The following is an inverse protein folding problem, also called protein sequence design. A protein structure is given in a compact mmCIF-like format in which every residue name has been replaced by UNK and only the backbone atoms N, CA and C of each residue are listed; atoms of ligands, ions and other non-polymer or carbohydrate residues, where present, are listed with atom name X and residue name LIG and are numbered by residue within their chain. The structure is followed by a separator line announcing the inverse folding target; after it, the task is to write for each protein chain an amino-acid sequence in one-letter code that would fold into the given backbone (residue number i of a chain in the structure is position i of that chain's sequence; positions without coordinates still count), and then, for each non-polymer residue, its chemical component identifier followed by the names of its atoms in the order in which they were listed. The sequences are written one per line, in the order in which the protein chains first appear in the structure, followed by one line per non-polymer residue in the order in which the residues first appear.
data_IF_144538418952
#
_entry.id   IF_144538418952
#
_cell.length_a   1.000
_cell.length_b   1.000
_cell.length_c   1.000
_cell.angle_alpha   90.00
_cell.angle_beta   90.00
_cell.angle_gamma   90.00
#
_symmetry.space_group_name_H-M   'P 1'
#
loop_
_entity.id
_entity.type
_entity.pdbx_description
1 polymer ?
#
# COMPACT_ATOMS: atom_id res chain seq x y z
N UNK A 1 58.73 -8.69 52.93
CA UNK A 1 58.64 -6.90 52.53
C UNK A 1 59.27 -6.64 51.50
N UNK A 2 59.59 -7.26 50.24
CA UNK A 2 59.85 -7.40 48.91
C UNK A 2 60.38 -5.84 48.90
N UNK A 3 61.84 -4.87 48.78
CA UNK A 3 61.92 -3.51 49.37
C UNK A 3 62.25 -3.35 47.36
N UNK A 4 61.18 -2.65 46.92
CA UNK A 4 61.57 -2.46 45.92
C UNK A 4 62.28 -1.71 45.28
N UNK A 5 62.82 -1.71 44.50
CA UNK A 5 64.34 -0.77 44.14
C UNK A 5 64.06 0.26 43.40
N UNK A 6 65.20 1.25 44.08
CA UNK A 6 64.97 3.02 44.03
C UNK A 6 65.30 3.08 42.14
N UNK A 7 64.18 3.65 41.42
CA UNK A 7 64.69 3.83 39.76
C UNK A 7 66.14 4.35 39.66
N UNK A 8 66.54 4.16 38.40
CA UNK A 8 67.88 4.00 38.24
C UNK A 8 68.37 5.62 37.94
N UNK A 9 67.03 6.72 38.11
CA UNK A 9 67.67 8.50 38.63
C UNK A 9 67.53 8.71 39.92
N UNK A 10 67.90 7.87 40.67
CA UNK A 10 68.34 8.22 42.05
C UNK A 10 69.14 8.46 42.81
N UNK A 11 69.81 9.74 41.95
CA UNK A 11 71.29 10.41 42.53
C UNK A 11 71.18 10.72 44.12
N UNK A 12 71.93 10.06 44.73
CA UNK A 12 72.26 10.84 46.05
C UNK A 12 72.52 12.21 46.51
N UNK A 13 71.24 12.86 46.98
CA UNK A 13 71.96 14.02 47.15
C UNK A 13 73.52 14.47 48.18
N UNK A 14 74.29 13.44 48.52
CA UNK A 14 75.13 13.75 49.29
C UNK A 14 76.61 13.97 49.14
N UNK A 15 76.60 14.44 48.18
CA UNK A 15 77.85 15.35 47.46
C UNK A 15 77.45 16.74 47.38
N UNK A 16 76.37 17.13 47.47
CA UNK A 16 75.72 18.91 47.28
C UNK A 16 76.40 19.70 48.35
N UNK A 17 76.80 19.32 49.16
CA UNK A 17 77.33 20.08 50.55
C UNK A 17 78.29 20.45 50.18
N UNK A 18 79.03 20.37 49.46
CA UNK A 18 81.06 20.36 49.11
C UNK A 18 80.49 21.65 48.22
N UNK A 19 79.59 21.91 47.38
CA UNK A 19 79.91 22.96 46.07
C UNK A 19 80.08 24.36 46.29
N UNK A 20 79.37 24.82 47.59
CA UNK A 20 79.48 26.36 47.65
C UNK A 20 80.59 26.44 48.30
N UNK A 21 81.06 26.21 49.07
CA UNK A 21 82.71 26.91 49.38
C UNK A 21 83.58 26.37 48.30
N UNK A 22 83.24 25.18 47.37
CA UNK A 22 84.21 25.02 46.49
C UNK A 22 84.27 26.78 45.18
N UNK A 23 82.64 27.00 44.99
CA UNK A 23 83.08 28.17 43.86
C UNK A 23 83.90 29.23 44.31
N UNK A 24 83.75 29.36 45.84
CA UNK A 24 84.64 30.52 46.24
C UNK A 24 86.33 30.46 46.29
N UNK A 25 86.89 29.09 46.33
CA UNK A 25 88.14 28.20 45.52
C UNK A 25 88.51 29.14 44.16
N UNK A 26 87.53 29.21 43.28
CA UNK A 26 88.24 29.81 41.79
C UNK A 26 88.54 31.47 41.79
N UNK A 27 88.58 31.75 42.44
CA UNK A 27 89.24 33.46 42.59
C UNK A 27 90.99 32.98 42.31
N UNK A 28 91.60 34.41 41.07
CA UNK A 28 93.15 33.72 41.04
C UNK A 28 93.94 33.78 41.65
N UNK A 29 94.69 32.94 42.13
CA UNK A 29 95.75 33.41 43.57
C UNK A 29 97.18 34.73 42.62
N UNK A 30 96.55 35.78 43.57
CA UNK A 30 97.37 36.63 43.32
C UNK A 30 97.80 38.20 44.47
N UNK A 31 98.90 38.14 45.17
CA UNK A 31 98.71 38.70 46.48
C UNK A 31 98.30 40.32 45.58
N UNK A 32 97.19 40.69 46.50
CA UNK A 32 96.51 42.15 46.40
C UNK A 32 97.39 42.69 47.86
N UNK A 33 98.46 43.16 47.55
CA UNK A 33 99.29 43.99 48.65
C UNK A 33 98.52 45.10 49.48
N UNK A 34 97.21 45.30 48.68
CA UNK A 34 96.40 46.29 49.45
C UNK A 34 95.19 45.82 50.19
N UNK A 35 94.65 45.07 49.79
CA UNK A 35 93.57 44.26 50.37
C UNK A 35 93.45 42.71 50.34
N UNK A 36 92.65 42.00 50.90
CA UNK A 36 92.16 40.42 50.82
C UNK A 36 90.87 40.03 51.52
N UNK A 37 90.10 39.73 51.06
CA UNK A 37 88.44 39.22 51.15
C UNK A 37 88.94 38.04 51.72
N UNK A 38 88.33 37.51 52.79
CA UNK A 38 88.81 36.18 52.86
C UNK A 38 87.25 35.20 52.23
N UNK A 39 87.45 34.22 51.60
CA UNK A 39 86.12 33.56 51.06
C UNK A 39 84.79 33.76 52.05
N UNK A 40 85.33 32.76 53.04
CA UNK A 40 84.40 33.01 54.16
C UNK A 40 83.33 34.46 54.86
N UNK A 41 83.98 35.42 54.67
CA UNK A 41 83.95 36.64 54.60
C UNK A 41 83.44 36.96 53.64
N UNK A 42 83.51 36.89 52.65
CA UNK A 42 82.85 37.46 51.15
C UNK A 42 81.24 37.95 51.02
N UNK A 43 80.69 36.79 51.61
CA UNK A 43 79.22 37.02 51.99
C UNK A 43 78.63 38.33 52.52
N UNK A 44 78.94 38.54 54.34
CA UNK A 44 78.92 39.46 54.83
C UNK A 44 79.65 41.09 54.31
N UNK A 45 80.41 40.43 53.46
CA UNK A 45 81.71 42.01 53.09
C UNK A 45 80.33 42.75 52.55
N UNK A 46 79.86 41.83 50.91
CA UNK A 46 79.06 41.83 50.26
C UNK A 46 77.68 42.37 50.23
N UNK A 47 77.29 42.12 51.24
CA UNK A 47 75.88 42.28 51.12
C UNK A 47 75.23 43.27 52.60
N UNK A 48 76.45 43.27 53.21
CA UNK A 48 76.01 44.16 54.61
C UNK A 48 76.28 45.82 54.01
N UNK A 49 75.76 46.48 54.46
CA UNK A 49 75.53 48.13 54.51
C UNK A 49 76.92 48.64 54.77
N UNK A 50 77.70 49.22 54.39
CA UNK A 50 79.06 49.38 54.51
C UNK A 50 80.21 48.40 55.19
N UNK A 51 80.00 47.38 55.12
CA UNK A 51 80.69 46.22 55.03
C UNK A 51 81.62 46.52 54.01
N UNK A 52 82.06 47.04 53.03
CA UNK A 52 83.27 46.92 52.02
C UNK A 52 83.95 48.26 52.61
N UNK A 53 83.51 49.65 53.40
CA UNK A 53 84.10 50.66 53.65
C UNK A 53 85.30 50.70 54.31
N UNK A 54 85.48 49.65 55.11
CA UNK A 54 86.62 49.38 56.10
C UNK A 54 87.94 49.03 55.06
N UNK A 55 87.55 47.79 53.98
CA UNK A 55 88.16 47.71 52.95
C UNK A 55 88.94 48.86 52.08
N UNK A 56 87.87 49.68 51.62
CA UNK A 56 88.01 50.86 50.71
C UNK A 56 89.24 51.77 52.01
N UNK A 57 88.71 51.66 53.16
CA UNK A 57 89.97 52.72 54.50
C UNK A 57 90.91 52.46 54.44
N UNK A 58 91.54 51.24 54.03
CA UNK A 58 93.03 50.34 53.64
C UNK A 58 93.44 50.78 52.37
N UNK A 59 92.50 50.69 51.18
CA UNK A 59 93.30 50.78 50.16
C UNK A 59 93.76 53.01 49.94
N UNK A 60 92.81 53.48 50.76
CA UNK A 60 92.69 55.05 51.41
C UNK A 60 94.12 55.62 51.69
N UNK A 61 94.37 55.11 53.04
CA UNK A 61 95.32 54.80 54.01
C UNK A 61 96.63 54.82 53.43
N UNK A 62 96.67 53.81 52.13
CA UNK A 62 97.83 53.47 51.41
C UNK A 62 98.14 54.58 50.66
N UNK A 63 96.95 54.83 50.32
CA UNK A 63 96.60 56.26 48.57
C UNK A 63 97.82 57.81 49.67
N UNK A 64 97.01 57.79 51.09
CA UNK A 64 97.31 58.77 51.86
C UNK A 64 99.01 59.25 52.02
N UNK A 65 99.59 57.74 52.07
CA UNK A 65 100.97 57.24 52.55
C UNK A 65 101.73 57.45 51.43
N UNK A 66 101.77 57.32 50.25
CA UNK A 66 102.04 57.21 49.04
C UNK A 66 102.60 58.61 48.33
N UNK A 67 103.74 59.03 48.89
CA UNK A 67 104.53 60.27 48.11
C UNK A 67 105.96 59.70 47.44
N UNK A 68 105.29 60.56 45.53
CA UNK A 68 106.45 60.06 45.09
C UNK A 68 107.08 61.52 44.09
N UNK A 69 108.16 61.57 44.12
CA UNK A 69 108.68 62.92 43.42
C UNK A 69 108.47 63.19 42.01
N UNK A 70 106.83 63.72 41.68
CA UNK A 70 106.58 63.75 39.99
C UNK A 70 107.83 64.30 39.18
N UNK A 71 108.44 65.11 39.73
CA UNK A 71 109.74 65.63 38.61
C UNK A 71 110.76 64.83 38.43
N UNK A 72 111.04 63.39 38.81
CA UNK A 72 111.80 62.80 38.43
C UNK A 72 111.23 61.47 37.79
N UNK A 73 112.02 61.37 35.91
CA UNK A 73 111.46 59.79 35.36
C UNK A 73 110.86 59.01 36.49
N UNK A 74 111.71 58.53 37.53
CA UNK A 74 111.63 56.98 38.58
C UNK A 74 110.40 57.84 39.51
N UNK A 75 109.77 58.60 40.11
CA UNK A 75 108.80 59.13 40.62
C UNK A 75 107.33 59.33 39.97
N UNK A 76 107.20 59.58 38.13
CA UNK A 76 106.98 59.53 38.17
C UNK A 76 106.03 57.87 37.36
N UNK A 77 106.83 56.51 37.16
CA UNK A 77 106.93 55.48 37.29
C UNK A 77 106.15 54.81 38.30
N UNK A 78 106.78 55.16 39.46
CA UNK A 78 106.24 54.66 40.69
C UNK A 78 104.81 54.94 40.96
N UNK A 79 104.14 56.46 40.10
CA UNK A 79 102.71 56.81 40.68
C UNK A 79 102.16 55.87 38.86
N UNK A 80 102.65 55.83 38.51
CA UNK A 80 102.00 54.69 37.20
C UNK A 80 101.84 53.24 38.12
N UNK A 81 102.87 53.09 38.52
CA UNK A 81 102.56 51.34 39.31
C UNK A 81 101.52 50.98 40.47
N UNK A 82 101.87 52.40 40.93
CA UNK A 82 100.69 52.63 42.61
C UNK A 82 99.11 52.65 41.66
N UNK A 83 98.84 53.18 40.81
CA UNK A 83 97.55 53.65 40.13
C UNK A 83 97.12 52.24 39.66
N UNK A 84 98.09 50.90 38.85
CA UNK A 84 97.98 50.28 38.37
C UNK A 84 97.78 48.76 39.68
N UNK A 85 98.27 49.19 41.07
CA UNK A 85 97.69 48.38 42.05
C UNK A 85 96.33 48.56 42.58
N UNK A 86 95.87 49.49 42.22
CA UNK A 86 94.37 50.45 42.59
C UNK A 86 93.44 49.43 41.93
N UNK A 87 93.68 49.82 40.29
CA UNK A 87 93.02 49.10 39.22
C UNK A 87 93.08 47.49 39.70
N UNK A 88 94.27 47.07 40.10
CA UNK A 88 93.97 45.39 40.64
C UNK A 88 93.27 45.50 41.62
N UNK A 89 93.25 45.86 42.83
CA UNK A 89 92.51 46.28 43.85
C UNK A 89 90.60 45.84 43.24
N UNK A 90 90.53 46.97 42.11
CA UNK A 90 89.06 46.89 41.50
C UNK A 90 88.32 45.81 41.26
N UNK A 91 89.63 45.65 40.24
CA UNK A 91 89.35 44.27 39.54
C UNK A 91 89.49 42.80 40.52
N UNK A 92 89.51 42.79 41.61
CA UNK A 92 89.65 41.78 42.63
C UNK A 92 88.24 41.38 43.14
N UNK A 93 87.78 43.03 43.65
CA UNK A 93 86.47 43.41 44.27
C UNK A 93 85.64 42.79 43.64
N UNK A 94 85.09 43.65 42.30
CA UNK A 94 84.66 42.88 41.28
C UNK A 94 84.18 41.43 40.74
N UNK A 95 85.24 41.36 40.28
CA UNK A 95 85.37 39.47 40.29
C UNK A 95 84.92 38.65 41.35
N UNK A 96 85.48 39.31 43.04
CA UNK A 96 85.16 38.35 44.00
C UNK A 96 83.34 38.73 44.10
N UNK A 97 82.51 39.93 44.11
CA UNK A 97 81.48 40.00 44.10
C UNK A 97 80.47 39.27 43.39
N UNK A 98 81.21 39.45 41.93
CA UNK A 98 80.09 38.55 40.34
C UNK A 98 80.48 37.05 40.76
N UNK A 99 81.43 36.20 41.85
CA UNK A 99 81.33 35.10 41.80
C UNK A 99 80.50 34.83 43.31
N UNK A 100 80.81 35.58 43.64
CA UNK A 100 79.65 35.46 44.74
C UNK A 100 78.05 35.50 44.72
N UNK A 101 77.65 36.00 43.55
CA UNK A 101 76.39 36.32 43.04
C UNK A 101 76.34 35.01 41.90
N UNK A 102 77.07 34.52 41.10
CA UNK A 102 77.08 33.40 40.49
C UNK A 102 76.60 31.96 40.96
N UNK A 103 77.69 31.77 42.44
CA UNK A 103 77.25 30.86 43.71
C UNK A 103 76.03 31.25 44.07
N UNK A 104 75.55 32.42 44.47
CA UNK A 104 74.53 32.22 45.09
C UNK A 104 73.19 32.03 44.29
N UNK A 105 73.14 32.34 42.92
CA UNK A 105 72.15 32.45 41.76
C UNK A 105 71.75 30.55 41.32
N UNK A 106 73.21 29.95 41.89
CA UNK A 106 73.19 27.97 41.59
C UNK A 106 72.08 27.65 42.63
N UNK A 107 72.25 28.44 43.86
CA UNK A 107 71.44 27.44 45.05
C UNK A 107 70.16 27.58 44.46
N UNK A 108 69.21 28.39 43.93
CA UNK A 108 67.96 28.50 43.58
C UNK A 108 67.47 27.66 42.45
N UNK A 109 68.17 27.65 41.62
CA UNK A 109 68.26 26.70 40.40
C UNK A 109 68.71 25.27 41.22
N UNK A 110 69.29 24.89 42.01
CA UNK A 110 69.46 23.80 42.07
C UNK A 110 68.34 22.92 43.20
N UNK A 111 67.76 24.18 44.11
CA UNK A 111 66.27 24.04 45.08
C UNK A 111 65.10 23.40 43.97
N UNK A 112 65.46 24.24 42.78
CA UNK A 112 64.32 23.91 41.89
C UNK A 112 63.81 22.76 41.17
N UNK A 113 65.10 22.54 40.54
CA UNK A 113 65.58 20.77 40.34
C UNK A 113 65.72 19.69 41.39
N UNK A 114 65.87 20.08 42.31
CA UNK A 114 65.40 19.09 43.33
C UNK A 114 63.66 19.23 43.91
N UNK A 115 63.16 20.27 43.80
CA UNK A 115 61.89 20.09 44.29
C UNK A 115 60.86 19.42 42.70
N UNK A 116 61.52 19.83 41.77
CA UNK A 116 60.76 19.06 40.50
C UNK A 116 61.05 17.70 40.48
N UNK A 117 62.29 17.40 40.58
CA UNK A 117 62.75 15.84 40.69
C UNK A 117 61.57 15.21 41.94
N UNK A 118 61.61 16.19 43.11
CA UNK A 118 60.67 14.99 44.10
C UNK A 118 59.54 14.89 43.72
N UNK A 119 59.23 15.83 42.91
CA UNK A 119 57.45 16.24 42.43
C UNK A 119 56.74 14.72 41.51
N UNK A 120 57.99 14.66 40.45
CA UNK A 120 57.73 14.15 39.16
C UNK A 120 58.02 12.47 40.07
N UNK A 121 59.17 12.37 40.78
CA UNK A 121 59.31 11.00 41.38
C UNK A 121 58.03 10.35 42.36
N UNK A 122 57.44 11.47 43.16
CA UNK A 122 56.03 11.15 44.10
C UNK A 122 54.72 11.05 43.46
N UNK A 123 54.27 11.34 42.14
CA UNK A 123 53.58 11.42 41.02
C UNK A 123 53.89 10.02 40.52
N UNK A 124 54.88 9.97 40.12
CA UNK A 124 55.15 8.48 39.19
C UNK A 124 55.05 6.95 40.53
N UNK A 125 55.46 7.14 41.38
CA UNK A 125 55.47 6.73 42.59
C UNK A 125 53.99 6.36 42.84
N UNK A 126 53.20 7.32 43.43
CA UNK A 126 51.51 7.00 43.07
C UNK A 126 51.12 6.83 42.63
N UNK A 127 51.18 7.01 40.79
CA UNK A 127 50.50 6.02 40.20
C UNK A 127 51.01 4.55 39.94
N UNK A 128 51.98 4.64 40.30
CA UNK A 128 52.68 3.24 40.05
C UNK A 128 51.76 2.12 41.21
N UNK A 129 51.28 2.89 42.45
CA UNK A 129 50.81 2.60 43.72
C UNK A 129 49.66 2.04 43.97
N UNK A 130 48.63 3.12 42.75
CA UNK A 130 47.54 3.01 42.44
C UNK A 130 46.96 2.53 41.02
N UNK A 131 48.45 1.83 39.99
CA UNK A 131 48.08 1.23 38.98
C UNK A 131 46.95 -0.22 39.36
N UNK A 132 47.44 -1.05 40.33
CA UNK A 132 46.85 -2.48 40.70
C UNK A 132 45.46 -2.12 41.19
N UNK A 133 44.83 -1.09 41.40
CA UNK A 133 43.55 -1.11 42.11
C UNK A 133 42.80 -0.35 40.84
N UNK A 134 43.38 0.37 40.27
CA UNK A 134 42.65 0.56 39.00
C UNK A 134 42.68 -0.14 37.92
N UNK A 135 43.40 -0.95 37.77
CA UNK A 135 43.19 -1.62 36.88
C UNK A 135 41.96 -2.97 37.14
N UNK A 136 42.44 -3.46 38.80
CA UNK A 136 41.06 -4.28 39.30
C UNK A 136 39.42 -3.50 39.64
N UNK A 137 39.40 -2.07 39.77
CA UNK A 137 38.34 -1.73 39.15
C UNK A 137 37.57 -1.65 38.03
N UNK A 138 38.68 -1.29 36.85
CA UNK A 138 38.10 -1.62 35.36
C UNK A 138 37.65 -2.70 35.05
N UNK A 139 38.27 -3.58 35.49
CA UNK A 139 37.75 -5.32 35.67
C UNK A 139 36.28 -5.91 35.93
N UNK A 140 36.56 -5.47 37.31
CA UNK A 140 34.78 -5.58 37.99
C UNK A 140 34.00 -4.32 37.32
N UNK A 141 34.22 -3.46 36.63
CA UNK A 141 33.17 -2.44 36.12
C UNK A 141 32.85 -3.29 35.26
N UNK A 142 33.88 -4.14 34.17
CA UNK A 142 33.65 -4.69 32.88
C UNK A 142 33.11 -6.26 33.55
N UNK A 143 33.01 -6.67 34.50
CA UNK A 143 32.97 -7.88 34.94
C UNK A 143 30.96 -7.84 35.39
N UNK A 144 30.66 -6.44 36.10
CA UNK A 144 29.51 -6.71 36.27
C UNK A 144 28.91 -5.89 34.95
N UNK A 145 29.34 -5.20 34.13
CA UNK A 145 28.50 -4.87 33.13
C UNK A 145 28.36 -5.97 31.80
N UNK A 146 29.29 -7.29 32.48
CA UNK A 146 29.15 -7.98 31.60
C UNK A 146 27.85 -9.01 32.22
N UNK A 147 27.32 -9.12 33.05
CA UNK A 147 26.38 -10.13 33.68
C UNK A 147 24.97 -9.29 33.50
N UNK A 148 25.19 -8.11 33.74
CA UNK A 148 24.13 -7.16 33.80
C UNK A 148 23.53 -7.12 32.27
N UNK A 149 24.15 -6.99 30.68
CA UNK A 149 24.28 -7.36 29.53
C UNK A 149 23.57 -8.54 29.07
N UNK A 150 23.94 -9.74 29.79
CA UNK A 150 23.62 -11.04 29.53
C UNK A 150 22.19 -11.62 30.22
N UNK A 151 22.33 -10.90 31.32
CA UNK A 151 20.67 -11.00 31.79
C UNK A 151 19.32 -9.90 31.15
N UNK A 152 20.24 -9.13 30.54
CA UNK A 152 19.47 -7.88 29.86
C UNK A 152 18.74 -8.89 28.32
N UNK A 153 19.70 -9.48 27.73
CA UNK A 153 19.97 -10.87 26.51
C UNK A 153 18.65 -11.76 26.81
N UNK A 154 18.73 -12.14 27.96
CA UNK A 154 17.96 -13.36 28.85
C UNK A 154 16.84 -12.78 28.15
N UNK A 155 16.08 -11.14 28.75
CA UNK A 155 15.42 -10.49 29.45
C UNK A 155 14.52 -10.22 27.60
N UNK A 156 15.48 -9.53 26.69
CA UNK A 156 14.87 -9.54 25.07
C UNK A 156 14.62 -10.32 24.41
N UNK A 157 15.02 -12.01 24.81
CA UNK A 157 14.48 -13.14 24.16
C UNK A 157 12.98 -13.49 24.32
N UNK A 158 12.89 -13.23 25.60
CA UNK A 158 11.29 -12.79 26.24
C UNK A 158 10.40 -12.18 26.10
N UNK A 159 11.00 -11.01 25.82
CA UNK A 159 10.26 -9.91 24.76
C UNK A 159 9.52 -10.32 23.85
N UNK A 160 10.76 -10.57 23.02
CA UNK A 160 9.61 -11.10 21.55
C UNK A 160 8.73 -12.04 21.80
N UNK A 161 7.89 -12.36 22.61
CA UNK A 161 7.04 -12.87 22.80
C UNK A 161 5.43 -12.18 22.50
N UNK A 162 6.04 -10.55 22.52
CA UNK A 162 5.31 -9.42 22.55
C UNK A 162 5.42 -8.55 21.11
N UNK A 163 5.93 -9.39 20.16
CA UNK A 163 6.45 -8.65 19.37
C UNK A 163 4.95 -9.62 18.09
N UNK A 164 5.09 -8.78 17.67
CA UNK A 164 4.03 -9.61 16.33
C UNK A 164 5.41 -10.22 15.22
N UNK A 165 5.19 -11.44 15.49
CA UNK A 165 6.42 -13.03 14.92
C UNK A 165 5.72 -13.60 14.82
N UNK A 166 6.38 -14.42 14.13
CA UNK A 166 5.51 -16.08 13.73
C UNK A 166 5.62 -16.76 15.11
N UNK A 167 4.92 -17.83 15.31
CA UNK A 167 5.51 -18.98 16.12
C UNK A 167 6.71 -19.73 16.11
N UNK A 168 7.07 -19.61 14.57
CA UNK A 168 8.49 -20.69 14.74
C UNK A 168 9.57 -19.48 15.11
N UNK A 169 9.60 -17.95 15.24
CA UNK A 169 10.49 -17.26 15.40
C UNK A 169 10.34 -17.34 17.11
N UNK A 170 9.67 -17.43 17.29
CA UNK A 170 9.46 -17.55 18.94
C UNK A 170 9.77 -18.63 19.66
N UNK A 171 9.42 -19.78 18.73
CA UNK A 171 10.21 -21.10 19.12
C UNK A 171 11.67 -20.93 19.20
N UNK A 172 12.17 -20.67 18.35
CA UNK A 172 13.54 -20.42 18.07
C UNK A 172 14.47 -19.32 18.87
N UNK A 173 13.58 -18.32 19.71
CA UNK A 173 14.16 -17.60 20.68
C UNK A 173 14.09 -19.02 21.43
N UNK A 174 12.74 -19.20 22.25
CA UNK A 174 12.82 -20.46 22.90
C UNK A 174 14.02 -21.43 23.07
N UNK A 175 14.40 -21.29 21.89
CA UNK A 175 15.49 -23.26 21.82
C UNK A 175 17.03 -22.22 22.19
N UNK A 176 17.18 -20.77 21.60
CA UNK A 176 18.64 -20.03 21.96
C UNK A 176 17.83 -19.91 23.36
N UNK A 177 17.25 -19.18 24.01
CA UNK A 177 16.93 -19.62 25.50
C UNK A 177 17.39 -20.28 26.39
N UNK A 178 17.11 -21.83 25.99
CA UNK A 178 17.22 -23.19 26.72
C UNK A 178 18.42 -22.97 26.78
N UNK A 179 18.92 -22.91 25.24
CA UNK A 179 20.70 -23.11 25.04
C UNK A 179 21.55 -22.70 26.33
N UNK A 180 20.79 -21.39 26.97
CA UNK A 180 22.02 -20.68 27.97
C UNK A 180 22.08 -21.39 29.41
N UNK A 181 23.43 -21.74 29.57
CA UNK A 181 23.63 -22.69 30.81
C UNK A 181 23.51 -21.62 31.92
N UNK A 182 23.11 -21.87 32.76
CA UNK A 182 22.98 -21.58 34.13
C UNK A 182 23.81 -22.10 35.51
N UNK A 183 25.12 -21.62 35.60
CA UNK A 183 26.14 -22.60 36.10
C UNK A 183 27.01 -21.29 37.05
N UNK A 184 28.17 -22.35 37.42
CA UNK A 184 29.00 -21.58 38.06
C UNK A 184 30.07 -19.93 37.52
N UNK A 185 29.83 -19.72 36.47
CA UNK A 185 30.29 -18.74 35.43
C UNK A 185 29.24 -17.60 35.57
N UNK A 186 28.34 -17.55 36.52
CA UNK A 186 27.19 -16.53 36.71
C UNK A 186 27.22 -15.84 38.21
N UNK A 187 28.43 -16.64 38.99
CA UNK A 187 28.60 -15.82 39.94
C UNK A 187 28.01 -15.54 40.90
N UNK A 188 27.97 -14.39 41.91
CA UNK A 188 26.53 -14.13 42.56
C UNK A 188 25.34 -13.38 41.75
N UNK A 189 25.58 -13.27 40.36
CA UNK A 189 24.39 -13.26 39.71
C UNK A 189 23.28 -14.44 39.16
N UNK A 190 23.67 -15.76 39.44
CA UNK A 190 23.18 -16.99 38.98
C UNK A 190 21.76 -16.74 39.47
N UNK A 191 21.19 -16.57 40.69
CA UNK A 191 19.54 -16.25 41.03
C UNK A 191 19.21 -15.35 39.77
N UNK A 192 19.39 -14.01 39.78
CA UNK A 192 19.02 -13.32 38.55
C UNK A 192 18.69 -14.02 37.51
N UNK A 193 20.15 -14.64 36.62
CA UNK A 193 19.93 -15.48 35.64
C UNK A 193 18.89 -16.20 35.59
N UNK A 194 18.70 -17.05 36.24
CA UNK A 194 17.38 -18.17 36.97
C UNK A 194 16.15 -17.38 36.73
N UNK A 195 15.59 -16.46 37.57
CA UNK A 195 14.88 -15.65 37.36
C UNK A 195 14.05 -14.87 36.18
N UNK A 196 15.18 -14.61 35.46
CA UNK A 196 15.58 -13.80 33.99
C UNK A 196 14.92 -15.21 32.90
N UNK A 197 15.52 -15.85 33.24
CA UNK A 197 15.36 -17.04 32.14
C UNK A 197 13.78 -17.87 32.55
N UNK A 198 13.38 -18.11 33.57
CA UNK A 198 12.12 -18.39 34.05
C UNK A 198 11.18 -17.47 33.77
N UNK A 199 11.58 -16.31 33.88
CA UNK A 199 10.05 -15.14 33.16
C UNK A 199 10.33 -15.45 31.36
N UNK A 200 11.70 -15.30 30.97
CA UNK A 200 11.56 -15.40 29.46
C UNK A 200 10.74 -16.82 28.87
N UNK A 201 11.07 -17.94 29.54
CA UNK A 201 10.76 -19.16 28.83
C UNK A 201 8.91 -19.51 29.46
N UNK A 202 8.55 -18.99 30.54
CA UNK A 202 6.84 -18.16 30.72
C UNK A 202 6.69 -17.44 29.64
N UNK A 203 7.04 -16.48 29.59
CA UNK A 203 6.40 -15.39 28.00
C UNK A 203 6.42 -16.19 26.97
N UNK A 204 7.78 -16.80 26.41
CA UNK A 204 7.32 -17.18 24.98
C UNK A 204 6.69 -18.52 25.06
N UNK A 205 7.00 -19.44 26.36
CA UNK A 205 5.48 -20.55 26.24
C UNK A 205 3.97 -19.91 25.98
N UNK A 206 3.73 -19.13 26.76
CA UNK A 206 2.72 -18.32 26.31
C UNK A 206 2.38 -17.57 24.86
N UNK A 207 3.48 -17.30 24.85
CA UNK A 207 3.29 -16.17 23.38
C UNK A 207 3.05 -17.17 22.22
N UNK A 208 3.35 -18.28 22.03
CA UNK A 208 3.84 -19.47 21.33
C UNK A 208 2.29 -20.21 21.20
N UNK A 209 2.41 -20.05 22.15
CA UNK A 209 0.48 -20.73 22.10
C UNK A 209 -0.78 -19.83 21.24
N UNK A 210 -0.81 -18.44 22.29
CA UNK A 210 -1.63 -17.55 21.43
C UNK A 210 -1.41 -17.40 19.80
N UNK A 211 0.09 -16.92 19.39
CA UNK A 211 0.33 -17.49 18.27
C UNK A 211 -0.06 -18.48 17.30
N UNK A 212 0.10 -19.80 17.59
CA UNK A 212 -0.37 -20.64 17.36
C UNK A 212 -1.80 -20.76 17.07
N UNK A 213 -2.87 -20.72 17.82
CA UNK A 213 -4.07 -20.50 17.80
C UNK A 213 -4.53 -19.70 16.23
N UNK A 214 -3.91 -18.53 16.74
CA UNK A 214 -4.34 -17.56 15.58
C UNK A 214 -4.11 -17.68 14.40
N UNK A 215 -2.27 -18.69 14.16
CA UNK A 215 -2.25 -18.58 12.91
C UNK A 215 -2.88 -19.85 12.33
N UNK A 216 -3.60 -20.89 13.20
CA UNK A 216 -4.46 -21.96 13.26
C UNK A 216 -5.95 -21.34 12.64
N UNK A 217 -6.65 -20.58 13.30
CA UNK A 217 -7.45 -19.69 12.62
C UNK A 217 -7.49 -19.13 11.71
N UNK A 218 -6.02 -18.39 11.02
CA UNK A 218 -5.98 -17.61 9.98
C UNK A 218 -6.16 -18.79 8.85
N UNK A 219 -5.65 -19.41 9.10
CA UNK A 219 -5.69 -21.28 8.13
C UNK A 219 -6.80 -21.63 7.81
N UNK A 220 -7.62 -21.86 8.93
CA UNK A 220 -9.01 -22.15 9.39
C UNK A 220 -9.88 -21.68 8.03
N UNK A 221 -9.33 -20.16 8.82
CA UNK A 221 -10.18 -19.01 7.66
C UNK A 221 -9.98 -18.58 6.38
N UNK A 222 -8.99 -19.22 5.96
CA UNK A 222 -8.18 -18.98 4.64
C UNK A 222 -9.17 -20.23 3.64
N UNK A 223 -9.21 -21.62 4.03
CA UNK A 223 -9.26 -22.47 3.88
C UNK A 223 -11.33 -22.27 3.81
N UNK A 224 -12.08 -22.04 4.50
CA UNK A 224 -13.37 -21.70 4.69
C UNK A 224 -13.46 -20.47 3.42
N UNK A 225 -12.45 -19.56 3.42
CA UNK A 225 -13.32 -18.81 1.91
C UNK A 225 -12.95 -19.48 0.92
N UNK A 226 -11.85 -20.57 0.67
CA UNK A 226 -11.92 -21.35 -0.82
C UNK A 226 -12.81 -21.87 -0.82
N UNK A 227 -13.26 -22.46 0.07
CA UNK A 227 -14.53 -23.89 -0.64
C UNK A 227 -15.54 -22.74 -0.20
N UNK A 228 -16.08 -21.63 0.21
CA UNK A 228 -16.96 -20.85 0.09
C UNK A 228 -16.78 -20.27 -1.44
N UNK A 229 -15.42 -19.66 -1.94
CA UNK A 229 -15.32 -19.09 -3.20
C UNK A 229 -15.76 -20.44 -4.61
N UNK A 230 -15.12 -21.88 -4.24
CA UNK A 230 -15.41 -22.94 -5.27
C UNK A 230 -17.13 -22.95 -4.86
N UNK A 231 -17.76 -23.45 -3.96
CA UNK A 231 -19.02 -23.61 -3.84
C UNK A 231 -19.70 -22.32 -4.76
N UNK A 232 -19.89 -21.03 -4.44
CA UNK A 232 -20.64 -19.80 -5.17
C UNK A 232 -19.89 -19.81 -6.75
N UNK A 233 -19.08 -20.76 -7.09
CA UNK A 233 -18.44 -20.40 -8.13
C UNK A 233 -19.35 -22.14 -9.05
N UNK A 234 -19.65 -23.27 -8.32
CA UNK A 234 -20.20 -24.14 -8.84
C UNK A 234 -21.57 -23.60 -8.82
N UNK A 235 -22.33 -22.84 -7.60
CA UNK A 235 -23.75 -22.87 -7.87
C UNK A 235 -23.91 -21.60 -9.26
N UNK A 236 -22.69 -20.54 -9.36
CA UNK A 236 -23.19 -19.89 -10.89
C UNK A 236 -22.97 -20.59 -11.44
N UNK A 237 -22.17 -21.53 -12.30
CA UNK A 237 -22.16 -22.64 -13.19
C UNK A 237 -23.42 -23.25 -13.03
N UNK A 238 -24.05 -23.93 -12.66
CA UNK A 238 -25.43 -24.64 -11.95
C UNK A 238 -26.49 -23.95 -12.58
N UNK A 239 -26.85 -22.76 -12.23
CA UNK A 239 -27.81 -21.52 -12.83
C UNK A 239 -27.34 -21.31 -13.74
N UNK A 240 -26.35 -20.37 -14.14
CA UNK A 240 -26.04 -20.61 -15.73
C UNK A 240 -26.69 -22.22 -17.12
N UNK A 241 -26.20 -23.12 -16.18
CA UNK A 241 -26.74 -24.53 -16.82
C UNK A 241 -28.34 -24.38 -16.64
N UNK A 242 -29.05 -24.89 -15.33
CA UNK A 242 -30.66 -24.17 -15.45
C UNK A 242 -30.95 -23.33 -16.11
N UNK A 243 -30.44 -21.94 -16.43
CA UNK A 243 -31.31 -21.24 -16.93
C UNK A 243 -31.01 -21.15 -18.29
N UNK A 244 -29.83 -21.80 -18.98
CA UNK A 244 -29.50 -22.00 -20.27
C UNK A 244 -30.16 -23.31 -20.67
N UNK A 245 -30.40 -24.30 -19.84
CA UNK A 245 -31.48 -26.00 -19.96
C UNK A 245 -33.61 -24.95 -20.21
N UNK A 246 -33.67 -24.30 -19.37
CA UNK A 246 -35.24 -23.63 -19.22
C UNK A 246 -34.95 -23.20 -20.67
N UNK A 247 -33.76 -22.03 -21.07
CA UNK A 247 -34.35 -21.39 -22.18
C UNK A 247 -34.76 -21.92 -23.14
N UNK A 248 -33.80 -23.34 -23.35
CA UNK A 248 -33.41 -24.28 -24.41
C UNK A 248 -35.01 -24.61 -24.85
N UNK A 249 -35.51 -25.29 -23.15
CA UNK A 249 -36.93 -25.53 -23.12
C UNK A 249 -38.12 -25.08 -23.92
N UNK A 250 -37.89 -24.07 -23.33
CA UNK A 250 -38.80 -22.71 -23.54
C UNK A 250 -39.07 -22.05 -25.18
N UNK A 251 -37.75 -22.03 -25.72
CA UNK A 251 -37.56 -21.62 -26.97
C UNK A 251 -37.88 -22.52 -28.17
N UNK A 252 -37.62 -23.96 -27.10
CA UNK A 252 -38.08 -25.43 -27.81
C UNK A 252 -39.92 -25.41 -27.76
N UNK A 253 -40.60 -25.28 -26.44
CA UNK A 253 -42.15 -25.71 -26.34
C UNK A 253 -42.46 -24.23 -27.34
N UNK A 254 -41.92 -23.32 -27.37
CA UNK A 254 -42.79 -22.04 -28.24
C UNK A 254 -42.55 -21.99 -29.45
N UNK A 255 -41.47 -22.80 -30.07
CA UNK A 255 -41.31 -23.06 -31.64
C UNK A 255 -42.09 -24.46 -32.06
N UNK A 256 -42.28 -25.74 -30.79
CA UNK A 256 -43.41 -26.25 -31.44
C UNK A 256 -44.72 -25.83 -31.27
N UNK A 257 -45.33 -24.85 -30.20
CA UNK A 257 -46.63 -24.19 -29.77
C UNK A 257 -46.28 -23.18 -31.62
N UNK A 258 -45.49 -22.57 -32.35
CA UNK A 258 -45.14 -21.98 -33.36
C UNK A 258 -45.76 -22.97 -34.81
N UNK A 259 -44.92 -24.33 -34.55
CA UNK A 259 -45.62 -25.22 -35.05
C UNK A 259 -47.13 -25.89 -35.75
N UNK A 260 -47.22 -26.10 -34.35
CA UNK A 260 -48.60 -26.84 -34.00
C UNK A 260 -49.49 -25.88 -34.49
N UNK A 261 -49.67 -24.18 -34.05
CA UNK A 261 -50.35 -23.21 -34.45
C UNK A 261 -50.65 -23.01 -36.11
N UNK A 262 -49.72 -23.21 -36.56
CA UNK A 262 -49.17 -22.81 -38.22
C UNK A 262 -49.85 -24.47 -39.23
N UNK A 263 -49.77 -25.19 -38.05
CA UNK A 263 -50.13 -26.79 -38.64
C UNK A 263 -51.76 -26.39 -38.87
N UNK A 264 -52.25 -26.53 -37.90
CA UNK A 264 -54.16 -26.01 -37.13
C UNK A 264 -53.87 -25.06 -37.81
N UNK A 265 -53.82 -23.72 -38.51
CA UNK A 265 -54.20 -22.86 -39.45
C UNK A 265 -54.05 -23.23 -40.79
N UNK A 266 -53.21 -24.11 -41.37
CA UNK A 266 -52.95 -24.49 -42.68
C UNK A 266 -54.26 -25.95 -42.75
N UNK A 267 -54.63 -26.60 -41.54
CA UNK A 267 -55.73 -27.51 -41.42
C UNK A 267 -56.92 -27.12 -41.33
N UNK A 268 -57.25 -25.52 -40.84
CA UNK A 268 -58.12 -24.69 -40.48
C UNK A 268 -58.45 -24.08 -41.93
N UNK A 269 -57.42 -23.97 -42.96
CA UNK A 269 -57.42 -23.37 -43.94
C UNK A 269 -57.80 -24.16 -45.10
N UNK A 270 -57.58 -25.68 -44.78
CA UNK A 270 -57.70 -26.74 -45.82
C UNK A 270 -59.41 -27.36 -45.68
N UNK A 271 -59.73 -27.38 -44.36
CA UNK A 271 -61.23 -27.19 -43.93
C UNK A 271 -62.04 -26.39 -44.72
N UNK A 272 -61.86 -24.56 -44.16
CA UNK A 272 -62.61 -23.87 -45.14
C UNK A 272 -62.69 -23.69 -46.80
N UNK A 273 -61.13 -23.77 -47.02
CA UNK A 273 -61.30 -24.45 -48.63
C UNK A 273 -61.75 -25.51 -49.45
N UNK A 274 -62.45 -26.50 -48.47
CA UNK A 274 -62.81 -27.65 -48.82
C UNK A 274 -64.55 -27.32 -48.44
N UNK A 275 -65.04 -26.80 -47.46
CA UNK A 275 -66.20 -26.49 -46.88
C UNK A 275 -66.43 -25.61 -47.96
N UNK A 276 -65.75 -24.59 -48.49
CA UNK A 276 -66.19 -23.57 -49.41
C UNK A 276 -66.28 -24.14 -50.94
N UNK A 277 -65.62 -24.92 -51.36
CA UNK A 277 -65.48 -26.04 -52.65
C UNK A 277 -66.90 -26.96 -52.12
N UNK A 278 -67.34 -27.22 -51.32
CA UNK A 278 -68.75 -28.17 -50.86
C UNK A 278 -69.73 -27.38 -50.77
N UNK A 279 -69.68 -25.93 -50.06
CA UNK A 279 -71.28 -24.86 -50.47
C UNK A 279 -71.11 -24.57 -52.05
N UNK A 280 -70.12 -24.26 -53.08
CA UNK A 280 -70.10 -23.72 -54.29
C UNK A 280 -70.31 -24.87 -55.41
N UNK A 281 -70.13 -26.14 -54.80
CA UNK A 281 -70.56 -26.73 -55.66
C UNK A 281 -72.36 -27.48 -55.48
N UNK A 282 -72.82 -26.96 -53.60
CA UNK A 282 -74.20 -26.84 -53.63
C UNK A 282 -74.93 -26.27 -53.78
N UNK A 283 -74.24 -24.83 -54.29
CA UNK A 283 -75.18 -23.49 -54.76
C UNK A 283 -74.99 -24.07 -56.60
N UNK A 284 -74.30 -24.65 -56.95
CA UNK A 284 -74.25 -24.71 -58.48
C UNK A 284 -74.94 -25.76 -58.67
N UNK A 285 -75.19 -26.70 -57.84
CA UNK A 285 -76.38 -27.73 -58.09
C UNK A 285 -77.78 -27.49 -57.65
N UNK A 286 -77.90 -26.03 -56.53
CA UNK A 286 -78.65 -25.57 -56.35
C UNK A 286 -79.86 -24.17 -57.57
N UNK A 287 -78.49 -23.83 -58.29
CA UNK A 287 -78.95 -23.29 -58.97
C UNK A 287 -79.24 -23.78 -60.34
N UNK A 288 -78.40 -25.04 -60.44
CA UNK A 288 -78.81 -25.93 -61.62
C UNK A 288 -80.13 -26.74 -61.79
N UNK A 289 -80.41 -26.88 -60.40
CA UNK A 289 -81.73 -27.19 -60.00
C UNK A 289 -83.31 -26.30 -60.05
N UNK A 290 -82.67 -24.91 -59.63
CA UNK A 290 -83.51 -23.85 -59.99
C UNK A 290 -83.95 -23.48 -61.58
N UNK A 291 -82.49 -23.41 -62.06
CA UNK A 291 -82.86 -23.57 -63.69
C UNK A 291 -83.73 -24.14 -64.51
N UNK A 292 -83.46 -25.43 -63.97
CA UNK A 292 -84.46 -26.79 -64.64
C UNK A 292 -86.20 -26.48 -63.87
N UNK A 293 -85.96 -26.33 -62.64
CA UNK A 293 -87.43 -25.99 -62.30
C UNK A 293 -87.75 -24.37 -62.92
N UNK A 294 -87.42 -23.53 -62.84
CA UNK A 294 -87.47 -22.36 -63.82
C UNK A 294 -87.88 -22.76 -65.51
N UNK A 295 -86.99 -23.69 -66.00
CA UNK A 295 -87.53 -24.05 -67.48
C UNK A 295 -88.96 -25.29 -67.16
N UNK A 296 -88.64 -26.19 -66.16
CA UNK A 296 -90.37 -26.66 -66.09
C UNK A 296 -91.35 -25.72 -65.84
N UNK A 297 -91.21 -24.56 -65.08
CA UNK A 297 -92.53 -23.76 -64.89
C UNK A 297 -92.43 -22.73 -65.88
N UNK A 298 -91.87 -22.43 -66.56
CA UNK A 298 -91.82 -21.87 -68.24
C UNK A 298 -92.63 -23.01 -69.47
N UNK A 299 -91.83 -23.93 -69.51
CA UNK A 299 -92.96 -24.88 -70.39
C UNK A 299 -94.14 -24.96 -70.13
N UNK A 300 -95.09 -25.45 -68.67
CA UNK A 300 -95.59 -25.62 -68.17
C UNK A 300 -96.98 -24.34 -68.30
N UNK A 301 -96.17 -23.13 -67.89
CA UNK A 301 -97.11 -21.63 -67.89
C UNK A 301 -97.62 -21.39 -69.22
N UNK A 302 -95.89 -22.02 -70.47
CA UNK A 302 -96.16 -21.84 -71.77
C UNK A 302 -97.36 -22.99 -72.35
N UNK A 303 -97.26 -24.11 -71.90
CA UNK A 303 -98.63 -25.09 -72.09
C UNK A 303 -99.83 -25.06 -71.61
N UNK A 304 -99.58 -24.67 -70.50
CA UNK A 304 -101.51 -23.64 -70.06
C UNK A 304 -101.66 -22.34 -71.01
N UNK A 305 -101.61 -21.67 -71.08
CA UNK A 305 -101.40 -20.45 -71.73
C UNK A 305 -102.31 -20.73 -73.11
N UNK A 306 -101.61 -21.73 -74.13
CA UNK A 306 -101.72 -21.81 -75.39
C UNK A 306 -103.15 -23.29 -75.16
N UNK A 307 -103.15 -23.56 -74.06
CA UNK A 307 -104.58 -24.63 -74.02
C UNK A 307 -105.52 -23.82 -73.57
N UNK A 308 -105.34 -22.58 -72.94
CA UNK A 308 -106.29 -21.36 -72.39
C UNK A 308 -106.95 -20.67 -73.75
N UNK A 309 -106.12 -20.45 -74.59
CA UNK A 309 -106.27 -19.52 -75.75
C UNK A 309 -107.08 -20.64 -76.80
N UNK A 310 -106.76 -22.17 -77.15
CA UNK A 310 -107.70 -22.09 -77.65
C UNK A 310 -108.95 -23.17 -77.63
N UNK A 311 -109.24 -22.94 -76.07
CA UNK A 311 -110.80 -23.22 -75.62
C UNK A 311 -111.76 -21.99 -75.94
N UNK A 312 -111.22 -21.04 -75.53
CA UNK A 312 -111.29 -19.60 -75.64
C UNK A 312 -111.76 -19.17 -77.20
N UNK A 313 -111.44 -19.80 -78.09
CA UNK A 313 -111.62 -19.36 -79.55
C UNK A 313 -112.96 -20.43 -80.30
N UNK A 314 -112.51 -21.46 -79.82
CA UNK A 314 -113.43 -22.65 -79.89
C UNK A 314 -114.79 -22.33 -79.46
N UNK A 315 -115.12 -22.47 -78.21
CA UNK A 315 -116.50 -21.72 -77.51
C UNK A 315 -117.58 -20.51 -78.42
N UNK A 316 -116.90 -19.41 -78.93
CA UNK A 316 -117.14 -18.55 -79.70
C UNK A 316 -117.48 -18.27 -81.34
N UNK A 317 -116.90 -19.54 -81.83
CA UNK A 317 -117.72 -19.89 -82.98
C UNK A 317 -118.80 -20.46 -83.33
N UNK A 318 -119.19 -21.60 -82.29
CA UNK A 318 -120.45 -22.30 -81.28
C UNK A 318 -121.27 -22.00 -81.52
N UNK A 319 -121.36 -21.04 -80.85
CA UNK A 319 -122.29 -19.72 -79.96
C UNK A 319 -123.17 -18.96 -81.52
N UNK A 320 -122.26 -18.59 -82.00
CA UNK A 320 -122.82 -18.36 -83.45
C UNK A 320 -123.64 -18.89 -84.60
N UNK A 321 -123.28 -20.33 -84.57
CA UNK A 321 -124.01 -21.45 -85.32
C UNK A 321 -125.20 -21.62 -84.66
N UNK A 322 -125.40 -21.43 -83.78
CA UNK A 322 -126.92 -22.28 -83.12
C UNK A 322 -127.78 -20.96 -83.35
N UNK A 323 -127.20 -19.46 -82.97
CA UNK A 323 -127.94 -18.94 -83.30
C UNK A 323 -128.70 -18.34 -84.70
N UNK A 324 -128.22 -18.45 -85.46
CA UNK A 324 -128.28 -18.57 -87.10
C UNK A 324 -129.47 -19.87 -87.55
N UNK A 325 -129.31 -20.81 -87.11
CA UNK A 325 -130.39 -22.16 -87.27
C UNK A 325 -131.84 -21.90 -86.81
N UNK A 326 -131.50 -21.59 -85.41
CA UNK A 326 -133.02 -21.24 -84.88
C UNK A 326 -133.50 -19.74 -85.71
N UNK A 327 -133.01 -19.02 -85.75
CA UNK A 327 -133.86 -17.58 -86.50
C UNK A 327 -134.20 -18.29 -88.39
N UNK A 328 -133.36 -19.05 -88.81
CA UNK A 328 -133.76 -20.12 -90.30
C UNK A 328 -135.06 -20.18 -89.81
N UNK A 329 -135.09 -21.22 -89.08
CA UNK A 329 -136.18 -22.49 -88.66
C UNK A 329 -137.69 -21.48 -88.52
N UNK A 330 -137.39 -20.56 -87.47
CA UNK A 330 -138.18 -20.15 -86.96
C UNK A 330 -139.47 -18.80 -88.17
N UNK A 331 -138.25 -18.42 -88.85
CA UNK A 331 -139.06 -17.91 -90.18
C UNK A 331 -139.59 -18.80 -91.18
N UNK A 332 -139.10 -19.86 -91.38
CA UNK A 332 -139.14 -21.11 -91.92
C UNK A 332 -140.82 -21.67 -91.51
N UNK A 333 -140.98 -21.91 -90.45
CA UNK A 333 -142.34 -22.37 -90.25
C UNK A 333 -143.10 -21.44 -89.72
N UNK A 334 -143.27 -20.63 -89.69
CA UNK A 334 -144.05 -18.92 -90.11
C UNK A 334 -144.46 -19.16 -91.30
N UNK A 335 -143.62 -19.19 -92.51
CA UNK A 335 -144.07 -19.26 -93.61
C UNK A 335 -145.03 -20.57 -94.47
N UNK A 336 -144.54 -21.67 -93.66
CA UNK A 336 -145.61 -23.34 -92.89
C UNK A 336 -146.73 -23.30 -93.15
N UNK A 337 -147.17 -22.10 -91.77
CA UNK A 337 -148.28 -22.01 -91.20
C UNK A 337 -149.62 -21.54 -92.10
N UNK A 338 -148.87 -20.36 -93.55
CA UNK A 338 -150.20 -20.21 -94.57
C UNK A 338 -150.12 -21.38 -95.83
N UNK A 339 -150.07 -22.70 -95.65
CA UNK A 339 -150.17 -23.65 -96.22
C UNK A 339 -149.15 -24.28 -97.46
N UNK A 340 -147.84 -23.68 -97.51
CA UNK A 340 -147.31 -23.53 -98.17
C UNK A 340 -146.25 -25.34 -98.58
N UNK A 341 -145.88 -25.95 -98.78
CA UNK A 341 -145.44 -27.60 -98.22
C UNK A 341 -143.47 -26.90 -97.57
N UNK A 342 -143.29 -27.71 -96.65
CA UNK A 342 -142.03 -27.25 -96.18
C UNK A 342 -140.87 -27.24 -96.89
N UNK A 343 -140.43 -27.82 -97.85
CA UNK A 343 -139.18 -27.67 -98.63
C UNK A 343 -139.02 -26.31 -99.22
N UNK A 344 -140.39 -25.61 -99.92
CA UNK A 344 -139.83 -24.69 -100.44
C UNK A 344 -140.66 -23.59 -99.54
N UNK A 345 -140.61 -23.56 -98.31
CA UNK A 345 -140.68 -22.85 -97.49
C UNK A 345 -139.49 -22.51 -96.86
N UNK A 346 -138.55 -23.49 -96.56
CA UNK A 346 -137.21 -23.60 -96.54
C UNK A 346 -136.32 -22.99 -97.55
N UNK A 347 -136.80 -22.89 -98.84
CA UNK A 347 -135.89 -22.62 -99.87
C UNK A 347 -135.65 -21.10 -100.19
N UNK A 348 -137.41 -20.95 -99.65
CA UNK A 348 -137.91 -19.34 -99.74
C UNK A 348 -136.68 -18.33 -98.89
N UNK A 349 -136.69 -19.20 -97.72
CA UNK A 349 -135.89 -17.96 -96.33
C UNK A 349 -134.51 -18.61 -96.77
N UNK A 350 -133.97 -19.58 -97.62
CA UNK A 350 -132.37 -19.64 -98.26
C UNK A 350 -132.48 -18.83 -98.94
N UNK A 351 -133.23 -18.18 -100.02
CA UNK A 351 -132.99 -17.34 -100.72
C UNK A 351 -132.89 -15.91 -100.39
N UNK A 352 -133.93 -15.77 -99.29
CA UNK A 352 -134.22 -14.12 -98.59
C UNK A 352 -133.03 -14.10 -97.94
N UNK A 353 -132.54 -14.91 -97.07
CA UNK A 353 -130.70 -14.78 -96.13
C UNK A 353 -129.53 -15.25 -97.32
N UNK A 354 -129.76 -15.72 -98.08
CA UNK A 354 -128.81 -14.81 -99.55
C UNK A 354 -128.83 -14.03 -99.38
N UNK A 355 -129.98 -12.65 -100.15
CA UNK A 355 -130.16 -11.71 -100.29
C UNK A 355 -130.95 -11.87 -101.66
N UNK A 356 -131.24 -13.08 -102.28
CA UNK A 356 -131.55 -12.58 -103.73
C UNK A 356 -133.18 -12.51 -104.26
N UNK A 357 -133.75 -11.88 -103.10
CA UNK A 357 -134.70 -11.39 -102.90
C UNK A 357 -135.25 -9.87 -102.42
N UNK A 358 -134.91 -9.34 -104.02
CA UNK A 358 -134.64 -8.03 -103.88
C UNK A 358 -135.95 -7.09 -102.87
N UNK A 359 -135.47 -6.50 -101.64
CA UNK A 359 -136.17 -5.29 -100.93
C UNK A 359 -136.95 -6.23 -99.16
N UNK A 360 -136.13 -7.77 -99.54
CA UNK A 360 -136.57 -8.54 -98.40
C UNK A 360 -135.08 -8.80 -97.04
N UNK A 361 -134.54 -8.56 -96.35
CA UNK A 361 -133.52 -9.65 -95.66
C UNK A 361 -133.93 -9.88 -94.04
N UNK A 362 -133.05 -11.07 -93.50
CA UNK A 362 -132.86 -11.97 -92.07
C UNK A 362 -131.96 -11.28 -91.01
N UNK A 363 -132.80 -11.16 -90.41
CA UNK A 363 -131.48 -10.32 -89.56
C UNK A 363 -131.50 -11.41 -88.36
N UNK A 364 -129.74 -11.68 -88.02
CA UNK A 364 -129.63 -12.67 -87.15
C UNK A 364 -129.13 -12.45 -85.38
#
# INVERSE_FOLDING_TARGET
MNRRPLPPTFRTLGEVAVGVVANLKKAPPMDVELIKIEPQNALAVFTTPKALDPYLAMVRKEIDAFDADISTAKGRAEVKSFAFKITKVKTYLDGTGKALNDAQKEIPKKIDAARKHARDTLDAWADEVRKPLTEWEQAEEQRVAAHKAAIARIEQLGAKSQLQISAADMRAALDELNSIVIGPDCEEYEAAYGRAKEIAVFQLGAGIEARERYEAEQAELAELRRQKEERDKKDREERIAREAAEKAKRDAEEKAAADARRAEEAARREREAAEARELELKRQAEAAEQRARETEARVKREAEQAKAAEAAAAAKREANKRHRDKVHRDAARAIEGIGIPSELAAQVVDLIAAGQVPHVAITY
#
